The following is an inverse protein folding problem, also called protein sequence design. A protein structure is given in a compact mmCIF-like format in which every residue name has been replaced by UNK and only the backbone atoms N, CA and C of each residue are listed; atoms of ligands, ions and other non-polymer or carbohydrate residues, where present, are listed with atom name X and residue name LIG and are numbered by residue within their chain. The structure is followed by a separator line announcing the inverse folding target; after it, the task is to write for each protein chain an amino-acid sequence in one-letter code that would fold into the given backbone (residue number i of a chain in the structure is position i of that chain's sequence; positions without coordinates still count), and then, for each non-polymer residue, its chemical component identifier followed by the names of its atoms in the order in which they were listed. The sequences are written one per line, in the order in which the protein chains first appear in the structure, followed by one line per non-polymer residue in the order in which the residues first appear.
data_IF_762440533724
#
_entry.id   IF_762440533724
#
_cell.length_a   1.000
_cell.length_b   1.000
_cell.length_c   1.000
_cell.angle_alpha   90.00
_cell.angle_beta   90.00
_cell.angle_gamma   90.00
#
_symmetry.space_group_name_H-M   'P 1'
#
loop_
_entity.id
_entity.type
_entity.pdbx_description
1 polymer ?
#
# COMPACT_ATOMS: atom_id res chain seq x y z
N UNK A 1 35.86 0.70 10.78
CA UNK A 1 34.34 -0.21 11.65
C UNK A 1 33.31 1.03 11.64
N UNK A 2 33.31 2.27 11.85
CA UNK A 2 32.48 3.69 12.25
C UNK A 2 31.72 3.62 10.91
N UNK A 3 32.17 3.85 10.06
CA UNK A 3 32.11 3.98 8.17
C UNK A 3 30.90 2.69 7.83
N UNK A 4 31.53 1.96 8.09
CA UNK A 4 30.68 0.77 7.47
C UNK A 4 28.93 0.57 8.03
N UNK A 5 28.98 0.91 9.14
CA UNK A 5 28.11 1.11 10.27
C UNK A 5 26.77 2.20 9.56
N UNK A 6 27.86 3.16 9.36
CA UNK A 6 26.52 4.13 8.56
C UNK A 6 26.00 3.82 7.34
N UNK A 7 27.29 3.28 6.32
CA UNK A 7 26.76 2.93 4.87
C UNK A 7 25.52 2.26 5.56
N UNK A 8 25.58 0.76 5.79
CA UNK A 8 24.47 0.06 6.29
C UNK A 8 23.15 0.18 6.78
N UNK A 9 23.54 1.35 7.76
CA UNK A 9 22.34 1.86 8.34
C UNK A 9 21.56 3.01 7.00
N UNK A 10 22.40 4.29 6.49
CA UNK A 10 21.45 4.40 5.22
C UNK A 10 20.80 3.84 4.03
N UNK A 11 21.69 2.65 4.06
CA UNK A 11 20.86 1.46 3.41
C UNK A 11 19.96 1.22 3.44
N UNK A 12 19.72 0.37 4.68
CA UNK A 12 18.05 0.02 5.26
C UNK A 12 17.18 1.50 5.56
N UNK A 13 17.66 2.52 5.70
CA UNK A 13 16.60 3.58 5.43
C UNK A 13 16.58 3.47 4.07
N UNK A 14 17.03 3.50 2.89
CA UNK A 14 16.60 4.08 1.83
C UNK A 14 15.41 2.79 1.05
N UNK A 15 16.15 1.73 1.70
CA UNK A 15 15.02 0.50 1.29
C UNK A 15 14.04 0.81 1.72
N UNK A 16 13.46 1.55 2.91
CA UNK A 16 12.17 1.28 3.68
C UNK A 16 11.67 2.51 3.43
N UNK A 17 12.17 3.62 2.72
CA UNK A 17 11.47 4.77 2.19
C UNK A 17 10.83 4.46 1.01
N UNK A 18 11.51 3.75 -0.09
CA UNK A 18 11.06 2.86 -1.28
C UNK A 18 9.69 2.02 -0.92
N UNK A 19 9.87 1.32 0.00
CA UNK A 19 9.01 0.56 0.18
C UNK A 19 7.42 1.20 0.54
N UNK A 20 7.14 2.35 1.34
CA UNK A 20 6.87 3.53 1.91
C UNK A 20 6.00 3.98 0.63
N UNK A 21 7.23 4.77 0.02
CA UNK A 21 6.26 5.38 -1.48
C UNK A 21 5.64 4.28 -2.25
N UNK A 22 5.78 3.28 -2.74
CA UNK A 22 4.85 2.19 -3.43
C UNK A 22 3.58 2.29 -2.19
N UNK A 23 3.27 2.15 -0.81
CA UNK A 23 2.56 1.91 -0.54
C UNK A 23 1.03 3.11 -0.37
N UNK A 24 2.30 4.67 -0.20
CA UNK A 24 1.50 5.40 -0.29
C UNK A 24 0.69 6.31 -1.41
N UNK A 25 0.98 5.98 -2.31
CA UNK A 25 0.21 6.22 -4.02
C UNK A 25 -0.79 5.01 -3.74
N UNK A 26 -0.99 4.41 -3.27
CA UNK A 26 -1.76 3.01 -3.38
C UNK A 26 -3.54 3.38 -2.70
N UNK A 27 -3.00 3.77 -1.29
CA UNK A 27 -3.57 4.56 -0.26
C UNK A 27 -4.44 5.41 -0.98
N UNK A 28 -4.61 6.46 -2.23
CA UNK A 28 -4.76 8.16 -2.04
C UNK A 28 -6.34 7.33 -2.59
N UNK A 29 -6.92 6.08 -3.18
CA UNK A 29 -7.85 5.76 -4.19
C UNK A 29 -8.84 5.18 -2.91
N UNK A 30 -10.24 6.21 -2.94
CA UNK A 30 -10.93 5.55 -2.51
C UNK A 30 -12.01 4.78 -3.43
N UNK A 31 -12.79 3.77 -2.89
CA UNK A 31 -13.80 3.20 -4.25
C UNK A 31 -15.52 3.47 -3.10
N UNK A 32 -16.39 3.54 -3.59
CA UNK A 32 -17.55 3.13 -3.18
C UNK A 32 -17.88 2.32 -1.48
N UNK A 33 -19.09 2.72 -1.39
CA UNK A 33 -18.73 1.70 -0.28
C UNK A 33 -18.13 1.71 1.58
N UNK A 34 -17.48 3.23 1.37
CA UNK A 34 -16.20 3.78 2.06
C UNK A 34 -15.15 2.88 1.52
N UNK A 35 -15.04 2.19 0.96
CA UNK A 35 -14.03 1.58 0.82
C UNK A 35 -12.49 1.65 0.16
N UNK A 36 -11.16 0.91 -0.48
CA UNK A 36 -10.34 1.52 -0.74
C UNK A 36 -9.41 0.37 -2.00
N UNK A 37 -9.31 1.13 -2.74
CA UNK A 37 -8.30 0.77 -3.94
C UNK A 37 -7.09 0.24 -3.55
N UNK A 38 -7.12 -1.31 -3.98
CA UNK A 38 -6.13 -2.32 -3.47
C UNK A 38 -5.74 -3.11 -4.80
N UNK A 39 -4.77 -4.09 -4.62
CA UNK A 39 -4.46 -5.22 -5.50
C UNK A 39 -5.24 -6.29 -4.84
N UNK A 40 -4.92 -6.39 -3.51
CA UNK A 40 -5.64 -7.49 -2.82
C UNK A 40 -6.03 -6.65 -1.18
N UNK A 41 -6.95 -7.25 -1.09
CA UNK A 41 -7.74 -7.01 -0.10
C UNK A 41 -7.53 -7.89 1.24
N UNK A 42 -7.31 -6.87 2.28
CA UNK A 42 -7.11 -7.95 3.39
C UNK A 42 -8.25 -8.65 4.15
N UNK A 43 -8.22 -9.61 4.87
CA UNK A 43 -8.61 -10.94 5.24
C UNK A 43 -9.93 -10.07 5.73
N UNK A 44 -10.05 -9.12 6.57
CA UNK A 44 -11.02 -8.65 7.03
C UNK A 44 -11.88 -7.82 5.95
N UNK A 45 -11.56 -7.40 5.11
CA UNK A 45 -12.53 -6.66 3.74
C UNK A 45 -12.96 -7.74 2.53
N UNK A 46 -14.42 -7.15 2.08
CA UNK A 46 -14.55 -8.13 1.23
C UNK A 46 -14.47 -7.61 -0.45
N UNK A 47 -14.01 -8.10 -1.10
CA UNK A 47 -14.05 -8.13 -2.49
C UNK A 47 -15.35 -7.15 -3.60
N UNK A 48 -15.66 -5.65 -3.79
CA UNK A 48 -16.74 -5.78 -3.99
C UNK A 48 -16.24 -5.72 -5.95
N UNK A 49 -15.47 -5.34 -6.14
CA UNK A 49 -14.70 -5.53 -8.26
C UNK A 49 -13.91 -4.42 -8.27
N UNK A 50 -14.40 -3.45 -9.15
CA UNK A 50 -13.15 -2.88 -10.32
C UNK A 50 -13.65 -1.31 -9.98
N UNK A 51 -14.79 -0.75 -9.14
CA UNK A 51 -15.59 0.14 -8.69
C UNK A 51 -14.58 1.77 -8.55
N UNK A 52 -14.30 2.25 -9.91
CA UNK A 52 -13.88 3.48 -9.58
C UNK A 52 -12.19 3.27 -9.37
N UNK A 53 -11.94 2.03 -9.52
CA UNK A 53 -10.18 1.91 -9.02
C UNK A 53 -9.26 2.01 -10.22
N UNK A 54 -8.29 2.21 -9.88
CA UNK A 54 -6.95 1.88 -11.04
C UNK A 54 -7.05 0.70 -11.97
N UNK A 55 -6.99 1.02 -13.15
CA UNK A 55 -6.69 -0.80 -13.90
C UNK A 55 -5.85 -1.58 -12.89
N UNK A 56 -5.56 -2.80 -12.38
CA UNK A 56 -5.57 -3.97 -11.96
C UNK A 56 -5.56 -3.73 -10.16
N UNK A 57 -6.41 -2.50 -9.80
CA UNK A 57 -6.72 -2.07 -8.13
C UNK A 57 -8.26 -2.74 -8.26
N UNK A 58 -8.48 -3.49 -6.87
CA UNK A 58 -10.08 -3.91 -6.16
C UNK A 58 -10.21 -3.15 -5.42
N UNK A 59 -11.43 -2.52 -5.36
CA UNK A 59 -12.31 -2.35 -4.38
C UNK A 59 -12.45 -3.11 -2.88
N UNK A 60 -12.00 -2.79 -2.39
CA UNK A 60 -11.98 -3.51 -1.07
C UNK A 60 -12.86 -2.79 0.52
N UNK A 61 -13.39 -3.34 0.95
CA UNK A 61 -14.39 -2.58 1.74
C UNK A 61 -14.52 -3.50 2.90
N UNK A 62 -15.33 -2.67 4.12
CA UNK A 62 -15.21 -3.07 5.53
C UNK A 62 -16.30 -3.74 5.51
N UNK A 63 -16.61 -4.67 6.09
CA UNK A 63 -18.15 -5.42 6.47
C UNK A 63 -18.60 -5.04 8.22
N UNK A 64 -19.38 -3.59 8.16
CA UNK A 64 -19.87 -3.12 9.08
C UNK A 64 -21.21 -4.14 9.34
#
# INVERSE_FOLDING_TARGET
MRALGLMMMMMTLLLLSASQANDTEVQGWTCGYRGLCRKHCYAQEYMIGYHGCPRRYRCCALRF
#
